data_IF_459673818955
#
_entry.id   IF_459673818955
#
_cell.length_a   1.000
_cell.length_b   1.000
_cell.length_c   1.000
_cell.angle_alpha   90.00
_cell.angle_beta   90.00
_cell.angle_gamma   90.00
#
_symmetry.space_group_name_H-M   'P 1'
#
loop_
_entity.id
_entity.type
_entity.pdbx_description
1 polymer ?
#
# COMPACT_ATOMS: atom_id res chain seq x y z
N UNK A 1 -16.74 56.77 21.50
CA UNK A 1 -17.10 58.12 21.20
C UNK A 1 -15.85 58.48 20.20
N UNK A 2 -16.40 58.76 18.72
CA UNK A 2 -17.67 59.44 18.54
C UNK A 2 -17.51 59.44 16.70
N UNK A 3 -18.38 58.88 15.93
CA UNK A 3 -18.90 59.60 15.08
C UNK A 3 -18.39 59.90 13.33
N UNK A 4 -18.72 59.50 12.47
CA UNK A 4 -18.07 59.26 11.33
C UNK A 4 -18.70 60.80 10.67
N UNK A 5 -18.69 60.70 9.30
CA UNK A 5 -18.87 60.46 7.98
C UNK A 5 -17.68 61.29 6.67
N UNK A 6 -17.52 61.21 5.92
CA UNK A 6 -17.99 61.99 4.58
C UNK A 6 -18.57 60.83 3.22
N UNK A 7 -19.07 61.19 2.74
CA UNK A 7 -19.76 60.29 1.25
C UNK A 7 -18.94 60.34 -0.14
N UNK A 8 -19.17 60.24 -0.96
CA UNK A 8 -18.56 59.40 -2.67
C UNK A 8 -19.30 60.95 -3.58
N UNK A 9 -18.70 60.61 -4.33
CA UNK A 9 -19.49 61.36 -5.69
C UNK A 9 -19.11 59.55 -6.71
N UNK A 10 -20.76 59.82 -7.12
CA UNK A 10 -21.15 59.11 -8.73
C UNK A 10 -20.91 60.10 -9.67
N UNK A 11 -20.42 59.76 -11.02
CA UNK A 11 -21.13 60.09 -11.86
C UNK A 11 -21.07 59.31 -12.94
N UNK A 12 -22.19 59.12 -13.61
CA UNK A 12 -22.27 58.30 -14.80
C UNK A 12 -21.93 59.77 -15.78
N UNK A 13 -21.56 58.55 -17.32
CA UNK A 13 -22.34 59.46 -18.72
C UNK A 13 -21.86 58.07 -19.81
N UNK A 14 -22.97 57.07 -20.20
CA UNK A 14 -23.28 57.78 -21.27
C UNK A 14 -22.38 58.35 -22.48
N UNK A 15 -22.56 57.52 -23.56
CA UNK A 15 -22.23 57.79 -24.97
C UNK A 15 -21.98 57.06 -25.72
N UNK A 16 -22.87 56.50 -26.47
CA UNK A 16 -23.49 55.99 -28.21
C UNK A 16 -22.53 56.60 -28.78
N UNK A 17 -21.90 55.74 -30.05
CA UNK A 17 -22.75 55.96 -31.42
C UNK A 17 -21.78 54.51 -32.05
N UNK A 18 -22.60 54.47 -33.47
CA UNK A 18 -23.65 55.04 -34.26
C UNK A 18 -24.17 53.62 -35.26
N UNK A 19 -25.36 54.33 -35.52
CA UNK A 19 -25.72 53.32 -36.11
C UNK A 19 -25.07 53.24 -37.84
N UNK A 20 -25.17 51.67 -38.18
CA UNK A 20 -24.63 51.65 -39.62
C UNK A 20 -25.83 50.74 -40.16
N UNK A 21 -27.08 51.28 -40.83
CA UNK A 21 -27.83 51.03 -41.50
C UNK A 21 -27.55 50.24 -42.42
N UNK A 22 -28.11 48.80 -43.03
CA UNK A 22 -28.13 47.87 -44.24
C UNK A 22 -29.20 46.80 -43.65
N UNK A 23 -30.19 46.84 -45.73
CA UNK A 23 -31.41 46.94 -46.31
C UNK A 23 -31.75 45.45 -46.09
N UNK A 24 -32.78 44.99 -45.64
CA UNK A 24 -33.48 43.58 -45.49
C UNK A 24 -33.69 43.35 -47.41
N UNK A 25 -33.05 42.21 -47.63
CA UNK A 25 -33.14 41.60 -49.02
C UNK A 25 -33.63 40.27 -48.95
N UNK A 26 -34.82 39.54 -49.78
CA UNK A 26 -35.21 38.58 -50.32
C UNK A 26 -35.27 37.44 -49.37
N UNK A 27 -36.40 36.66 -49.62
CA UNK A 27 -36.74 35.14 -49.38
C UNK A 27 -36.07 34.29 -50.65
N UNK A 28 -35.74 32.93 -49.72
CA UNK A 28 -35.68 31.91 -50.40
C UNK A 28 -35.41 30.71 -49.75
N UNK A 29 -36.70 30.21 -50.47
CA UNK A 29 -37.15 28.91 -49.94
C UNK A 29 -36.44 27.56 -50.30
N UNK A 30 -36.62 26.49 -49.24
CA UNK A 30 -36.28 24.96 -50.06
C UNK A 30 -34.83 24.32 -50.47
N UNK A 31 -33.97 23.78 -49.79
CA UNK A 31 -33.17 22.90 -49.89
C UNK A 31 -32.59 22.17 -48.99
N UNK A 32 -33.19 21.08 -48.86
CA UNK A 32 -32.93 19.79 -48.39
C UNK A 32 -31.26 19.65 -48.55
N UNK A 33 -30.74 19.11 -46.85
CA UNK A 33 -29.96 18.29 -46.93
C UNK A 33 -28.11 18.20 -47.49
N UNK A 34 -27.36 18.72 -46.59
CA UNK A 34 -26.01 17.68 -46.68
C UNK A 34 -25.65 18.10 -45.50
N UNK A 35 -25.43 16.36 -44.89
CA UNK A 35 -25.14 16.08 -43.67
C UNK A 35 -23.60 16.84 -43.28
N UNK A 36 -24.43 17.31 -42.08
CA UNK A 36 -23.00 17.74 -40.79
C UNK A 36 -21.93 16.25 -40.71
N UNK A 37 -20.81 16.33 -40.94
CA UNK A 37 -19.67 16.02 -40.33
C UNK A 37 -19.29 16.39 -39.19
N UNK A 38 -19.54 16.19 -38.33
CA UNK A 38 -19.51 16.66 -36.81
C UNK A 38 -19.34 15.98 -36.04
N UNK A 39 -17.56 14.76 -35.61
CA UNK A 39 -17.21 14.12 -35.07
C UNK A 39 -17.96 14.99 -33.17
N UNK A 40 -19.30 14.24 -32.95
CA UNK A 40 -19.79 13.70 -31.26
C UNK A 40 -18.79 12.26 -30.93
N UNK A 41 -17.25 12.43 -30.36
CA UNK A 41 -16.68 11.74 -29.37
C UNK A 41 -17.03 12.78 -27.92
N UNK A 42 -18.26 12.51 -27.75
CA UNK A 42 -18.23 12.25 -26.30
C UNK A 42 -18.44 11.26 -25.82
N UNK A 43 -16.90 10.92 -25.54
CA UNK A 43 -15.97 10.05 -24.29
C UNK A 43 -16.86 9.71 -23.41
N UNK A 44 -16.95 8.13 -23.05
CA UNK A 44 -17.96 7.71 -21.97
C UNK A 44 -16.97 7.92 -20.89
N UNK A 45 -17.09 8.18 -19.71
CA UNK A 45 -15.79 7.95 -18.40
C UNK A 45 -15.78 5.98 -18.33
N UNK A 46 -14.60 5.99 -18.92
CA UNK A 46 -14.21 4.73 -18.66
C UNK A 46 -13.94 4.88 -17.23
N UNK A 47 -14.29 4.06 -16.13
CA UNK A 47 -14.26 3.87 -14.60
C UNK A 47 -12.54 3.11 -15.14
N UNK A 48 -11.38 3.90 -14.78
CA UNK A 48 -10.47 3.05 -14.84
C UNK A 48 -10.20 2.70 -13.44
N UNK A 49 -10.07 1.79 -12.80
CA UNK A 49 -9.95 1.11 -11.41
C UNK A 49 -8.63 1.55 -10.94
N UNK A 50 -8.22 2.46 -10.55
CA UNK A 50 -6.76 3.03 -9.80
C UNK A 50 -6.89 1.26 -8.44
N UNK A 51 -6.74 0.41 -8.80
CA UNK A 51 -6.05 -0.69 -8.22
C UNK A 51 -4.96 -0.91 -8.78
N UNK A 52 -3.89 0.12 -8.44
CA UNK A 52 -2.06 -0.31 -8.41
C UNK A 52 -0.96 1.10 -8.37
N UNK A 53 -1.37 1.34 -6.55
CA UNK A 53 0.24 2.50 -6.45
C UNK A 53 0.37 2.39 -5.20
N UNK A 54 0.81 1.07 -4.37
CA UNK A 54 0.87 0.56 -3.09
C UNK A 54 1.95 -0.71 -3.33
N UNK A 55 2.38 -1.27 -4.28
CA UNK A 55 3.46 -2.10 -4.47
C UNK A 55 4.64 -2.34 -4.39
N UNK A 56 5.59 -1.28 -3.89
CA UNK A 56 6.90 -0.81 -3.80
C UNK A 56 7.49 -0.78 -2.71
N UNK A 57 7.50 -1.15 -1.66
CA UNK A 57 7.93 -1.32 0.01
C UNK A 57 8.07 -2.90 0.34
N UNK A 58 8.54 -3.55 -0.68
CA UNK A 58 8.42 -4.87 0.08
C UNK A 58 10.02 -5.79 -0.58
N UNK A 59 11.11 -4.71 -0.54
CA UNK A 59 11.90 -5.25 -1.46
C UNK A 59 13.40 -5.76 -0.71
N UNK A 60 13.12 -5.66 0.87
CA UNK A 60 13.99 -6.38 1.61
C UNK A 60 13.40 -7.34 2.52
N UNK A 61 12.67 -7.80 2.04
CA UNK A 61 11.78 -8.70 3.22
C UNK A 61 12.10 -10.18 2.83
N UNK A 62 12.45 -10.95 3.04
CA UNK A 62 13.03 -12.35 3.08
C UNK A 62 11.38 -12.99 2.84
N UNK A 63 11.13 -13.53 1.68
CA UNK A 63 9.95 -14.19 1.40
C UNK A 63 9.44 -15.30 1.68
N UNK A 64 10.21 -16.14 2.48
CA UNK A 64 10.45 -17.61 3.53
C UNK A 64 9.87 -17.04 4.72
N UNK A 65 10.54 -15.52 5.83
CA UNK A 65 9.82 -15.53 6.59
C UNK A 65 8.61 -14.53 6.17
N UNK A 66 8.31 -14.34 5.41
CA UNK A 66 6.87 -13.35 5.11
C UNK A 66 5.78 -14.80 5.31
N UNK A 67 5.96 -15.72 4.41
CA UNK A 67 5.17 -16.95 4.60
C UNK A 67 5.16 -17.67 5.41
N UNK A 68 6.44 -17.73 5.97
CA UNK A 68 6.06 -18.25 7.76
C UNK A 68 4.95 -17.52 8.89
N UNK A 69 5.55 -16.26 8.28
CA UNK A 69 4.36 -15.27 9.47
C UNK A 69 3.19 -15.75 9.13
N UNK A 70 2.78 -15.40 7.57
CA UNK A 70 1.40 -15.54 7.02
C UNK A 70 0.71 -17.02 7.66
N UNK A 71 1.47 -18.06 7.25
CA UNK A 71 0.95 -19.27 7.63
C UNK A 71 0.89 -19.23 9.17
N UNK A 72 1.41 -19.04 10.04
CA UNK A 72 1.31 -18.53 11.82
C UNK A 72 0.07 -17.88 11.94
N UNK A 73 -0.46 -16.66 11.03
CA UNK A 73 -1.74 -16.66 10.49
C UNK A 73 -2.97 -17.27 10.58
N UNK A 74 -2.53 -18.09 10.15
CA UNK A 74 -3.54 -19.54 9.44
C UNK A 74 -4.08 -20.28 10.70
N UNK A 75 -2.92 -20.69 11.65
CA UNK A 75 -2.64 -21.68 12.24
C UNK A 75 -4.02 -21.26 13.77
N UNK A 76 -3.74 -19.54 13.73
CA UNK A 76 -4.63 -19.54 14.85
C UNK A 76 -6.10 -19.26 14.51
N UNK A 77 -6.53 -19.70 15.91
CA UNK A 77 -8.23 -19.68 15.95
C UNK A 77 -8.69 -18.33 16.15
N UNK A 78 -7.89 -17.47 17.44
CA UNK A 78 -8.32 -16.11 17.27
C UNK A 78 -8.14 -14.84 16.07
N UNK A 79 -8.03 -15.65 14.88
CA UNK A 79 -7.98 -14.51 13.72
C UNK A 79 -9.28 -14.60 12.82
N UNK A 80 -9.34 -13.37 12.50
CA UNK A 80 -10.97 -13.43 12.38
C UNK A 80 -10.12 -14.07 10.18
N UNK A 81 -11.62 -15.13 9.75
CA UNK A 81 -11.87 -15.37 8.68
C UNK A 81 -11.03 -14.22 7.03
N UNK A 82 -11.46 -13.03 7.27
CA UNK A 82 -10.92 -11.98 6.38
C UNK A 82 -9.11 -11.57 6.36
N UNK A 83 -8.92 -11.89 7.70
CA UNK A 83 -7.12 -11.84 8.12
C UNK A 83 -6.53 -13.23 7.09
N UNK A 84 -7.25 -14.33 7.59
CA UNK A 84 -7.24 -15.69 7.11
C UNK A 84 -7.04 -15.89 5.07
N UNK A 85 -8.50 -14.92 4.83
CA UNK A 85 -8.39 -15.12 3.33
C UNK A 85 -7.36 -14.56 2.57
N UNK A 86 -6.33 -13.49 3.30
CA UNK A 86 -5.70 -12.71 3.05
C UNK A 86 -4.56 -13.03 2.95
N UNK A 87 -4.05 -13.99 3.43
CA UNK A 87 -2.77 -14.09 4.25
C UNK A 87 -2.57 -15.42 3.01
N UNK A 88 -3.64 -16.58 3.03
CA UNK A 88 -3.81 -17.48 2.01
C UNK A 88 -3.73 -17.14 0.47
N UNK A 89 -4.29 -16.02 0.04
CA UNK A 89 -4.14 -15.25 -1.08
C UNK A 89 -2.78 -14.59 -1.39
N UNK A 90 -1.89 -13.65 0.04
CA UNK A 90 -0.28 -13.46 0.08
C UNK A 90 0.41 -14.78 -0.15
N UNK A 91 0.07 -15.93 0.20
CA UNK A 91 0.84 -17.07 0.12
C UNK A 91 0.93 -17.42 -1.58
N UNK A 92 -1.09 -17.73 -2.03
CA UNK A 92 -0.31 -18.19 -3.06
C UNK A 92 -0.01 -16.91 -4.35
N UNK A 93 -0.27 -16.21 -3.79
CA UNK A 93 0.89 -14.90 -4.47
C UNK A 93 2.85 -15.24 -4.57
N UNK A 94 2.79 -15.08 -3.27
CA UNK A 94 4.19 -15.76 -3.44
C UNK A 94 5.05 -16.87 -3.50
N UNK A 95 3.92 -18.10 -4.10
CA UNK A 95 3.97 -19.19 -4.63
C UNK A 95 4.41 -20.42 -3.34
N UNK A 96 4.11 -20.17 -2.36
CA UNK A 96 4.24 -20.78 -0.85
C UNK A 96 2.46 -21.95 -0.53
N UNK A 97 2.03 -22.27 -1.57
CA UNK A 97 0.85 -23.57 -1.82
C UNK A 97 1.32 -24.37 -1.53
N UNK A 98 0.74 -25.45 -0.62
CA UNK A 98 1.44 -26.86 -0.10
C UNK A 98 1.24 -27.68 -1.71
N UNK A 99 1.38 -27.07 -3.35
CA UNK A 99 1.82 -27.80 -4.17
C UNK A 99 2.60 -28.51 -4.57
N UNK A 100 3.68 -27.50 -4.07
CA UNK A 100 5.72 -27.56 -4.32
C UNK A 100 6.11 -28.49 -2.91
N UNK A 101 4.91 -28.59 -2.07
CA UNK A 101 5.70 -29.68 -0.98
C UNK A 101 6.19 -30.55 -0.97
N UNK A 102 5.95 -31.56 -2.14
CA UNK A 102 7.02 -32.74 -2.47
C UNK A 102 7.96 -32.57 -2.48
N UNK A 103 8.96 -31.33 -2.63
CA UNK A 103 10.60 -31.28 -2.81
C UNK A 103 10.84 -30.68 -1.89
N UNK A 104 10.32 -29.58 -0.15
CA UNK A 104 10.95 -29.51 0.20
C UNK A 104 10.77 -29.97 1.44
N UNK A 105 9.57 -31.29 2.02
CA UNK A 105 9.72 -32.05 2.77
C UNK A 105 10.72 -33.21 2.85
N UNK A 106 11.74 -32.93 2.34
CA UNK A 106 12.58 -34.45 2.28
C UNK A 106 13.69 -33.36 3.88
N UNK A 107 13.57 -32.31 3.93
CA UNK A 107 14.44 -31.97 5.31
C UNK A 107 13.34 -31.94 6.48
N UNK A 108 13.20 -32.64 7.12
CA UNK A 108 12.79 -33.31 8.48
C UNK A 108 12.91 -32.02 9.35
N UNK A 109 11.25 -31.42 9.74
CA UNK A 109 11.17 -30.29 10.81
C UNK A 109 11.66 -30.21 11.97
N UNK A 110 11.42 -31.69 12.44
CA UNK A 110 11.84 -32.14 13.38
C UNK A 110 13.43 -32.05 14.28
N UNK A 111 14.36 -31.42 13.19
CA UNK A 111 15.56 -31.50 13.35
C UNK A 111 16.07 -29.90 13.77
N UNK A 112 15.29 -28.68 12.95
CA UNK A 112 15.51 -27.95 13.02
C UNK A 112 14.92 -26.78 14.56
N UNK A 113 13.86 -27.67 15.16
CA UNK A 113 13.39 -26.67 16.26
C UNK A 113 14.80 -26.78 17.65
N UNK A 114 14.93 -28.09 17.48
CA UNK A 114 15.75 -28.23 18.78
C UNK A 114 17.32 -28.01 18.53
N UNK A 115 18.07 -27.77 17.03
CA UNK A 115 19.16 -26.96 16.75
C UNK A 115 19.34 -25.57 16.92
N UNK A 116 17.89 -24.96 16.55
CA UNK A 116 17.91 -23.74 16.82
C UNK A 116 17.47 -22.89 18.29
N UNK A 117 16.81 -24.03 18.92
CA UNK A 117 16.78 -23.61 20.67
C UNK A 117 17.77 -24.11 21.33
N UNK A 118 19.20 -25.07 21.00
CA UNK A 118 20.42 -25.28 21.54
C UNK A 118 21.22 -24.02 21.28
N UNK A 119 21.32 -23.14 19.93
CA UNK A 119 21.97 -22.53 19.76
C UNK A 119 21.22 -21.27 20.71
N UNK A 120 20.00 -20.68 20.62
CA UNK A 120 19.16 -19.40 21.58
C UNK A 120 20.21 -19.88 23.38
N UNK A 121 20.19 -21.27 23.62
CA UNK A 121 20.66 -21.25 25.15
C UNK A 121 22.10 -21.12 24.85
N UNK A 122 22.75 -21.83 23.87
CA UNK A 122 24.22 -21.28 24.29
C UNK A 122 24.65 -19.92 23.79
N UNK A 123 23.97 -19.07 23.12
CA UNK A 123 23.74 -17.71 22.84
C UNK A 123 23.87 -16.78 24.52
N UNK A 124 22.85 -17.45 25.16
CA UNK A 124 22.44 -16.75 26.34
C UNK A 124 23.62 -17.37 27.14
N UNK A 125 23.88 -18.25 27.22
CA UNK A 125 25.38 -18.59 28.46
C UNK A 125 26.59 -17.91 27.98
N UNK A 126 26.89 -17.17 27.04
CA UNK A 126 27.83 -16.74 26.39
C UNK A 126 27.61 -14.91 26.58
N UNK A 127 26.58 -14.86 26.55
CA UNK A 127 26.18 -13.19 27.05
C UNK A 127 26.26 -13.11 28.46
N UNK A 128 25.71 -14.22 29.30
CA UNK A 128 26.30 -14.24 30.64
C UNK A 128 27.51 -14.55 31.54
N UNK A 129 28.29 -14.57 30.23
CA UNK A 129 29.84 -14.81 31.00
C UNK A 129 30.77 -13.29 30.38
N UNK A 130 29.38 -12.52 29.43
CA UNK A 130 29.84 -11.22 29.18
C UNK A 130 29.74 -9.97 30.24
N UNK A 131 28.81 -10.46 30.81
CA UNK A 131 28.34 -9.73 31.31
C UNK A 131 29.00 -9.19 32.76
N UNK A 132 29.11 -7.87 32.79
CA UNK A 132 30.10 -7.34 34.47
C UNK A 132 28.97 -7.60 35.48
N UNK A 133 27.43 -7.59 35.61
CA UNK A 133 26.73 -7.59 36.82
C UNK A 133 26.21 -9.06 36.91
N UNK A 134 26.79 -9.91 36.33
CA UNK A 134 26.16 -11.40 36.76
C UNK A 134 27.34 -12.13 37.83
N UNK A 135 26.79 -12.61 39.01
CA UNK A 135 27.53 -12.97 39.79
C UNK A 135 29.01 -14.10 39.30
N UNK A 136 29.80 -14.79 39.83
CA UNK A 136 31.45 -15.55 39.80
C UNK A 136 30.66 -16.95 39.50
N UNK A 137 29.79 -17.04 39.99
CA UNK A 137 29.09 -18.38 40.44
C UNK A 137 28.09 -18.59 39.29
N UNK A 138 27.26 -17.79 38.77
CA UNK A 138 26.47 -17.88 37.63
C UNK A 138 27.66 -18.19 36.31
N UNK A 139 28.57 -17.01 36.20
CA UNK A 139 29.94 -17.44 34.95
C UNK A 139 30.27 -18.53 35.06
N UNK A 140 30.38 -18.95 36.05
CA UNK A 140 31.20 -20.47 36.47
C UNK A 140 29.89 -21.99 35.76
N UNK A 141 29.14 -21.89 35.90
CA UNK A 141 27.98 -22.24 35.21
C UNK A 141 27.61 -21.93 34.05
N UNK A 142 27.48 -21.23 33.69
CA UNK A 142 27.25 -21.00 31.63
C UNK A 142 29.00 -21.81 31.12
N UNK A 143 29.78 -21.29 31.88
CA UNK A 143 31.19 -22.14 31.15
C UNK A 143 31.04 -23.90 31.01
N UNK A 144 30.44 -24.17 32.36
CA UNK A 144 30.27 -25.73 31.89
C UNK A 144 29.21 -26.11 31.23
N UNK A 145 28.01 -25.18 30.92
CA UNK A 145 27.21 -25.29 30.03
C UNK A 145 27.37 -25.04 28.33
N UNK A 146 28.85 -24.47 28.17
CA UNK A 146 28.83 -24.02 26.90
C UNK A 146 30.51 -25.21 26.62
N UNK A 147 30.70 -25.97 27.74
CA UNK A 147 32.01 -26.81 27.38
C UNK A 147 33.36 -26.07 27.69
N UNK A 148 33.52 -24.86 27.93
CA UNK A 148 34.35 -24.04 28.10
C UNK A 148 35.41 -24.72 29.08
N UNK A 149 35.45 -25.58 30.05
CA UNK A 149 36.46 -25.80 31.16
C UNK A 149 37.45 -26.12 30.52
#
# INVERSE_FOLDING_TARGET
>A
MDSAPRRPPQRETTTSPSASTQRPGHLSTDAKLHRLSTNQRLRLPQLTQTKQIMSGANDNKDPVRVAAGLKGVLARDDVSDGAKARAEERLNEMGYNGEDRAAESARDPEEDASTKHDNQVKGGYKATLKNPNVSDEAKQNAREQLGDI
#
